data_IF_971518720837
#
_entry.id   IF_971518720837
#
_cell.length_a   1.000
_cell.length_b   1.000
_cell.length_c   1.000
_cell.angle_alpha   90.00
_cell.angle_beta   90.00
_cell.angle_gamma   90.00
#
_symmetry.space_group_name_H-M   'P 1'
#
loop_
_entity.id
_entity.type
_entity.pdbx_description
1 polymer ?
#
# COMPACT_ATOMS: atom_id res chain seq x y z
N UNK A 1 -15.90 8.46 5.19
CA UNK A 1 -17.00 6.88 4.75
C UNK A 1 -16.23 6.27 5.63
N UNK A 2 -17.26 5.16 6.77
CA UNK A 2 -16.66 4.90 8.22
C UNK A 2 -17.57 3.40 8.04
N UNK A 3 -16.92 2.57 7.14
CA UNK A 3 -17.36 1.32 7.49
C UNK A 3 -16.72 0.35 8.31
N UNK A 4 -17.03 0.08 9.66
CA UNK A 4 -16.78 -1.07 10.46
C UNK A 4 -16.41 -2.30 9.71
N UNK A 5 -16.58 -2.77 8.48
CA UNK A 5 -16.22 -3.94 8.08
C UNK A 5 -14.74 -4.02 7.21
N UNK A 6 -13.77 -2.85 7.51
CA UNK A 6 -13.13 -2.83 6.62
C UNK A 6 -11.60 -3.87 7.34
N UNK A 7 -11.56 -4.49 6.61
CA UNK A 7 -10.27 -5.73 7.47
C UNK A 7 -8.29 -5.04 7.32
N UNK A 8 -8.73 -3.94 7.02
CA UNK A 8 -7.62 -2.66 7.10
C UNK A 8 -7.29 -1.88 8.42
N UNK A 9 -7.86 -2.41 9.59
CA UNK A 9 -7.07 -1.15 10.99
C UNK A 9 -6.00 -1.11 10.84
N UNK A 10 -5.37 -1.71 11.05
CA UNK A 10 -3.59 -1.70 10.95
C UNK A 10 -3.44 -0.79 9.89
N UNK A 11 -4.13 -0.36 8.47
CA UNK A 11 -3.30 0.68 7.66
C UNK A 11 -4.65 1.90 8.22
N UNK A 12 -4.89 2.26 9.91
CA UNK A 12 -5.17 3.51 9.78
C UNK A 12 -4.16 3.81 10.59
N UNK A 13 -3.88 5.42 10.39
CA UNK A 13 -3.15 5.79 11.67
C UNK A 13 -3.87 6.17 12.49
N UNK A 14 -2.46 6.35 14.01
CA UNK A 14 -3.39 6.60 15.03
C UNK A 14 -3.99 7.82 15.31
N UNK A 15 -5.43 8.03 15.87
CA UNK A 15 -6.00 9.14 16.14
C UNK A 15 -5.87 10.47 16.57
N UNK A 16 -4.59 10.62 17.39
CA UNK A 16 -3.58 11.18 17.96
C UNK A 16 -2.90 12.03 16.48
N UNK A 17 -2.31 11.17 15.64
CA UNK A 17 -1.47 11.68 14.36
C UNK A 17 -2.45 12.16 13.53
N UNK A 18 -3.58 11.48 13.10
CA UNK A 18 -4.94 12.47 12.33
C UNK A 18 -5.12 13.67 13.11
N UNK A 19 -5.28 13.89 14.24
CA UNK A 19 -5.41 15.30 14.99
C UNK A 19 -4.60 15.99 14.63
N UNK A 20 -3.30 16.05 15.23
CA UNK A 20 -2.21 16.21 15.08
C UNK A 20 -1.64 16.66 13.15
N UNK A 21 -2.30 16.23 12.56
CA UNK A 21 -2.20 16.42 10.95
C UNK A 21 -0.79 15.68 10.08
N UNK A 22 -0.33 15.15 11.39
CA UNK A 22 0.59 14.64 11.03
C UNK A 22 0.67 12.91 10.82
N UNK A 23 -0.20 12.52 10.10
CA UNK A 23 -0.80 11.30 9.66
C UNK A 23 -0.25 11.22 8.26
N UNK A 24 0.59 9.92 7.32
CA UNK A 24 1.15 9.88 6.25
C UNK A 24 0.00 9.38 5.59
N UNK A 25 -0.23 9.38 4.07
CA UNK A 25 -1.47 8.29 3.67
C UNK A 25 -0.06 7.36 2.99
N UNK A 26 -1.04 5.93 3.50
CA UNK A 26 -0.04 4.50 2.75
C UNK A 26 -1.37 4.18 2.13
N UNK A 27 -0.85 3.58 1.21
CA UNK A 27 -1.02 2.46 0.07
C UNK A 27 -0.73 1.57 0.03
N UNK A 28 -1.33 0.50 0.45
CA UNK A 28 -1.17 -0.87 0.18
C UNK A 28 -1.68 -2.22 -0.48
N UNK A 29 -1.08 -3.01 -1.07
CA UNK A 29 -1.63 -4.08 -2.01
C UNK A 29 -1.24 -5.41 -1.15
N UNK A 30 -2.17 -6.54 -0.85
CA UNK A 30 -1.51 -7.82 -0.41
C UNK A 30 -1.45 -8.73 -1.71
N UNK A 31 -0.74 -9.85 -1.35
CA UNK A 31 -1.24 -11.02 -2.51
C UNK A 31 -0.60 -12.25 -1.78
N UNK A 32 -1.35 -13.37 -2.22
CA UNK A 32 -1.23 -14.57 -2.07
C UNK A 32 -1.28 -15.49 -3.05
N UNK A 33 -0.46 -16.54 -3.01
CA UNK A 33 -0.43 -17.91 -3.99
C UNK A 33 -1.76 -18.53 -3.82
N UNK A 34 -2.07 -18.86 -5.03
CA UNK A 34 -3.29 -20.16 -4.83
C UNK A 34 -3.11 -21.16 -3.63
N UNK A 35 -2.08 -21.90 -4.11
CA UNK A 35 -1.43 -22.43 -3.03
C UNK A 35 -1.12 -22.25 -1.98
N UNK A 36 -1.49 -20.96 -1.31
CA UNK A 36 -0.81 -20.37 -0.11
C UNK A 36 0.58 -20.81 0.62
N UNK A 37 1.18 -21.02 -0.79
CA UNK A 37 3.07 -21.11 -0.35
C UNK A 37 3.35 -19.71 -0.41
N UNK A 38 3.49 -18.94 -0.27
CA UNK A 38 3.41 -17.40 -0.31
C UNK A 38 2.96 -16.83 0.01
N UNK A 39 2.55 -15.61 0.65
CA UNK A 39 1.82 -14.50 0.96
C UNK A 39 2.65 -13.42 1.12
N UNK A 40 2.47 -12.02 0.63
CA UNK A 40 2.95 -10.88 0.76
C UNK A 40 2.36 -9.82 0.63
N UNK A 41 2.89 -8.61 1.12
CA UNK A 41 2.01 -6.74 1.28
C UNK A 41 3.35 -6.01 0.55
N UNK A 42 2.64 -5.23 -0.46
CA UNK A 42 3.57 -4.30 -0.86
C UNK A 42 3.11 -3.14 -0.19
N UNK A 43 3.57 -1.93 0.33
CA UNK A 43 3.10 -0.83 0.56
C UNK A 43 3.84 0.54 0.44
N UNK A 44 3.48 1.92 0.02
CA UNK A 44 4.15 2.67 -0.24
C UNK A 44 3.28 4.00 0.88
N UNK A 45 4.48 4.93 1.02
CA UNK A 45 4.07 6.20 1.63
C UNK A 45 4.74 7.72 0.42
N UNK A 46 4.17 8.71 0.75
CA UNK A 46 4.98 9.59 -0.43
C UNK A 46 6.87 9.29 0.03
N UNK A 47 7.13 9.22 0.53
CA UNK A 47 8.78 8.93 0.86
C UNK A 47 9.11 7.39 1.02
N UNK A 48 8.61 6.62 1.28
CA UNK A 48 8.86 5.15 1.56
C UNK A 48 8.54 4.34 0.88
N UNK A 49 8.92 3.24 0.49
CA UNK A 49 8.33 1.68 -0.07
C UNK A 49 8.65 0.46 0.64
N UNK A 50 7.83 -0.40 1.11
CA UNK A 50 8.14 -1.87 1.83
C UNK A 50 7.60 -3.00 1.26
N UNK A 51 8.03 -3.65 0.86
CA UNK A 51 8.09 -5.08 0.52
C UNK A 51 7.60 -6.24 1.87
N UNK A 52 7.14 -7.25 1.89
CA UNK A 52 7.06 -8.02 3.31
C UNK A 52 6.54 -9.42 2.46
N UNK A 53 7.59 -10.35 2.29
CA UNK A 53 7.16 -11.48 1.90
C UNK A 53 7.08 -12.51 3.23
N UNK A 54 6.43 -13.56 3.27
CA UNK A 54 6.48 -14.90 4.28
C UNK A 54 5.66 -15.93 3.36
N UNK A 55 6.77 -16.90 3.58
CA UNK A 55 6.80 -17.92 2.64
C UNK A 55 7.72 -19.28 3.34
N UNK A 56 7.58 -20.60 3.25
CA UNK A 56 8.45 -21.42 3.36
C UNK A 56 9.54 -21.11 1.72
N UNK A 57 11.45 -21.02 2.24
CA UNK A 57 12.31 -20.56 1.60
C UNK A 57 12.30 -21.96 0.40
N UNK A 58 12.12 -22.57 0.84
CA UNK A 58 12.24 -24.05 -0.14
C UNK A 58 11.02 -24.29 -0.85
N UNK A 59 9.84 -23.61 -0.59
CA UNK A 59 8.65 -23.56 -1.40
C UNK A 59 8.00 -24.97 -1.65
N UNK A 60 8.00 -25.65 -0.22
CA UNK A 60 7.54 -26.83 -0.19
C UNK A 60 6.48 -27.15 0.90
N UNK A 61 6.03 -26.11 1.86
CA UNK A 61 5.24 -25.90 2.85
C UNK A 61 4.49 -24.56 2.74
N UNK A 62 2.98 -24.46 2.63
CA UNK A 62 2.36 -23.15 2.54
C UNK A 62 2.47 -22.62 4.33
N UNK A 63 2.40 -21.14 3.92
CA UNK A 63 2.58 -20.08 4.79
C UNK A 63 1.33 -21.22 6.19
N UNK A 64 1.41 -20.46 7.47
CA UNK A 64 0.48 -21.12 8.32
C UNK A 64 -0.67 -20.18 8.31
N UNK A 65 -1.76 -20.72 8.97
CA UNK A 65 -2.95 -20.82 8.27
C UNK A 65 -3.21 -19.50 9.60
N UNK A 66 -2.87 -19.26 10.09
CA UNK A 66 -3.17 -18.37 11.54
C UNK A 66 -2.28 -16.83 10.58
N UNK A 67 -1.07 -16.64 10.25
CA UNK A 67 -0.30 -15.88 9.96
C UNK A 67 -1.13 -15.14 8.13
N UNK A 68 -1.73 -16.26 7.58
CA UNK A 68 -2.08 -15.72 6.50
C UNK A 68 -3.32 -15.00 6.76
N UNK A 69 -4.18 -15.67 7.77
CA UNK A 69 -6.02 -15.13 8.28
C UNK A 69 -5.38 -13.74 8.81
N UNK A 70 -4.20 -13.40 9.24
CA UNK A 70 -4.01 -12.31 10.15
C UNK A 70 -3.35 -11.45 9.72
N UNK A 71 -3.17 -11.27 7.99
CA UNK A 71 -2.41 -10.47 6.70
C UNK A 71 -0.88 -10.27 7.89
N UNK A 72 -0.04 -11.25 8.29
CA UNK A 72 0.50 -10.98 8.92
C UNK A 72 1.84 -10.11 8.10
N UNK A 73 1.57 -9.87 6.76
CA UNK A 73 2.62 -9.46 5.72
C UNK A 73 2.30 -8.03 5.76
N UNK A 74 1.16 -7.79 5.43
CA UNK A 74 0.80 -6.35 5.60
C UNK A 74 0.71 -5.61 6.62
N UNK A 75 0.55 -6.35 8.12
CA UNK A 75 0.56 -6.09 9.38
C UNK A 75 1.95 -5.03 9.22
N UNK A 76 3.17 -5.31 9.28
CA UNK A 76 4.13 -4.92 9.01
C UNK A 76 4.45 -3.59 8.31
N UNK A 77 3.95 -3.54 7.28
CA UNK A 77 3.60 -2.26 6.69
C UNK A 77 3.28 -1.28 7.39
N UNK A 78 2.50 -1.48 8.88
CA UNK A 78 2.30 0.05 9.96
C UNK A 78 3.66 0.32 10.45
N UNK A 79 5.15 -0.29 10.28
CA UNK A 79 6.19 0.71 10.71
C UNK A 79 6.44 1.83 9.55
N UNK A 80 6.17 1.44 7.82
CA UNK A 80 5.79 2.57 6.95
C UNK A 80 5.54 3.99 7.57
N UNK A 81 4.77 3.96 8.78
CA UNK A 81 4.23 5.16 9.14
C UNK A 81 5.04 5.85 10.86
N UNK A 82 5.82 4.68 10.77
CA UNK A 82 6.58 5.30 12.51
C UNK A 82 7.90 5.71 12.00
N UNK A 83 8.30 5.57 10.67
CA UNK A 83 9.35 6.48 10.75
C UNK A 83 9.61 7.64 9.86
N UNK A 84 9.96 8.27 10.38
CA UNK A 84 10.34 9.89 9.87
C UNK A 84 10.01 10.59 8.47
N UNK A 85 8.93 11.55 8.04
CA UNK A 85 8.39 11.68 6.71
C UNK A 85 8.60 13.40 6.71
N UNK A 86 9.54 13.58 5.50
CA UNK A 86 9.71 15.13 5.49
C UNK A 86 8.35 15.17 4.34
N UNK A 87 8.25 14.11 3.47
CA UNK A 87 7.30 14.63 2.84
C UNK A 87 5.78 13.42 2.51
N UNK A 88 5.10 14.26 3.12
CA UNK A 88 3.91 13.03 3.64
C UNK A 88 2.30 13.41 2.48
N UNK A 89 2.80 13.86 1.61
CA UNK A 89 1.89 14.25 0.62
C UNK A 89 2.34 13.78 -0.73
N UNK A 90 1.37 13.40 -1.97
CA UNK A 90 1.94 13.04 -3.29
C UNK A 90 1.34 14.31 -3.63
N UNK A 91 2.19 14.89 -4.58
CA UNK A 91 1.33 15.95 -5.79
C UNK A 91 0.81 15.11 -6.89
N UNK A 92 -0.92 15.93 -6.85
CA UNK A 92 -1.78 15.49 -7.72
C UNK A 92 -0.71 15.76 -9.17
N UNK A 93 -0.52 15.13 -10.34
CA UNK A 93 0.18 15.30 -11.28
C UNK A 93 -1.52 16.12 -12.16
N UNK A 94 -0.36 16.75 -13.45
CA UNK A 94 -1.33 17.23 -14.11
C UNK A 94 -1.85 16.66 -14.76
N UNK A 95 -3.48 17.22 -15.20
CA UNK A 95 -4.23 16.39 -16.01
C UNK A 95 -5.31 15.31 -15.38
N UNK A 96 -4.87 15.11 -13.69
CA UNK A 96 -5.55 14.97 -13.18
C UNK A 96 -6.50 15.38 -12.36
N UNK A 97 -7.71 15.41 -11.73
CA UNK A 97 -8.61 15.70 -11.02
C UNK A 97 -9.11 15.12 -9.79
N UNK A 98 -10.12 15.48 -8.81
CA UNK A 98 -11.08 14.63 -7.92
C UNK A 98 -12.49 15.09 -8.28
N UNK A 99 -12.67 13.63 -8.61
CA UNK A 99 -14.75 14.00 -8.76
C UNK A 99 -14.76 13.23 -7.25
N UNK A 100 -15.77 13.31 -6.59
CA UNK A 100 -15.87 12.70 -4.99
C UNK A 100 -14.67 12.46 -3.93
N UNK A 101 -13.51 12.65 -4.56
CA UNK A 101 -12.55 12.22 -3.86
C UNK A 101 -11.96 10.84 -4.15
N UNK A 102 -12.35 10.42 -5.52
CA UNK A 102 -11.69 9.62 -6.46
C UNK A 102 -10.45 10.53 -7.68
N UNK A 103 -9.36 10.48 -7.72
CA UNK A 103 -8.72 10.65 -8.58
C UNK A 103 -8.89 10.07 -10.03
N UNK A 104 -9.29 10.98 -10.93
CA UNK A 104 -10.02 10.77 -11.96
C UNK A 104 -8.89 11.84 -13.02
N UNK A 105 -8.82 11.35 -14.67
CA UNK A 105 -8.24 12.15 -15.50
C UNK A 105 -9.40 13.21 -15.63
N UNK A 106 -8.72 14.62 -15.94
CA UNK A 106 -8.90 15.99 -15.97
C UNK A 106 -9.84 15.79 -17.27
N UNK A 107 -11.17 16.40 -17.50
CA UNK A 107 -11.79 16.95 -19.21
C UNK A 107 -10.48 16.70 -19.86
N UNK A 108 -10.64 15.95 -21.05
CA UNK A 108 -9.69 16.11 -22.55
C UNK A 108 -8.41 15.73 -21.54
N UNK A 109 -8.20 15.01 -21.08
CA UNK A 109 -6.58 14.84 -20.64
C UNK A 109 -6.42 13.49 -20.95
N UNK A 110 -5.28 13.46 -21.86
CA UNK A 110 -4.24 11.72 -22.24
C UNK A 110 -3.44 11.01 -21.09
N UNK A 111 -4.09 10.61 -20.26
CA UNK A 111 -3.06 9.87 -19.71
C UNK A 111 -2.93 8.46 -20.20
N UNK A 112 -1.76 8.45 -19.96
CA UNK A 112 -0.64 7.74 -20.19
C UNK A 112 0.14 6.71 -19.32
N UNK A 113 0.32 5.64 -19.20
CA UNK A 113 1.44 5.25 -18.46
C UNK A 113 3.03 5.68 -19.32
N UNK A 114 3.64 5.94 -18.42
CA UNK A 114 5.01 6.42 -19.15
C UNK A 114 5.61 5.72 -20.33
N UNK A 115 6.13 5.33 -20.73
CA UNK A 115 6.75 3.99 -21.93
C UNK A 115 8.23 3.82 -20.78
N UNK A 116 8.31 2.56 -20.56
CA UNK A 116 9.11 2.16 -19.69
C UNK A 116 10.68 2.23 -20.27
N UNK A 117 11.34 2.83 -20.07
CA UNK A 117 12.95 2.18 -20.30
C UNK A 117 13.42 1.05 -20.93
N UNK A 118 13.94 0.77 -21.91
CA UNK A 118 14.25 -0.13 -22.73
C UNK A 118 15.29 -0.59 -21.35
N UNK A 119 15.58 -1.99 -21.54
CA UNK A 119 16.28 -2.83 -20.77
C UNK A 119 18.10 -2.10 -21.57
N UNK A 120 19.10 -1.81 -20.62
CA UNK A 120 20.10 -1.43 -21.38
C UNK A 120 20.68 -3.15 -21.29
N UNK A 121 20.90 -3.11 -22.49
CA UNK A 121 21.32 -4.88 -22.99
C UNK A 121 23.15 -5.04 -23.26
#
# INVERSE_FOLDING_TARGET
>A
MNDPSGHVHFLRAPLTRRLLGTAVALGAKSGTTDDVRDTWCAGVTPQYALGVWIGDPQGVQSVPADLYRDQAACRELGLLRELPHTVTALEVPAGITRVGGVAVPAPGADVRNPVLPSPDR
#
